data_IF_513876675054
#
_entry.id   IF_513876675054
#
_cell.length_a   1.000
_cell.length_b   1.000
_cell.length_c   1.000
_cell.angle_alpha   90.00
_cell.angle_beta   90.00
_cell.angle_gamma   90.00
#
_symmetry.space_group_name_H-M   'P 1'
#
loop_
_entity.id
_entity.type
_entity.pdbx_description
1 polymer ?
#
# COMPACT_ATOMS: atom_id res chain seq x y z
N UNK A 1 3.16 -34.58 10.70
CA UNK A 1 2.99 -33.88 9.30
C UNK A 1 2.85 -34.19 8.36
N UNK A 2 1.50 -33.55 8.04
CA UNK A 2 0.42 -33.52 7.12
C UNK A 2 0.92 -34.24 5.75
N UNK A 3 1.23 -35.23 5.02
CA UNK A 3 1.72 -35.49 3.74
C UNK A 3 1.08 -34.66 2.63
N UNK A 4 0.03 -34.28 2.79
CA UNK A 4 -0.67 -33.46 2.22
C UNK A 4 0.00 -31.44 1.95
N UNK A 5 0.43 -31.45 0.66
CA UNK A 5 1.07 -30.50 0.40
C UNK A 5 0.07 -28.71 0.92
N UNK A 6 0.50 -27.89 1.32
CA UNK A 6 -0.26 -26.99 1.60
C UNK A 6 -1.37 -26.02 0.23
N UNK A 7 -0.85 -26.06 -1.07
CA UNK A 7 -1.37 -25.85 -2.32
C UNK A 7 -2.30 -27.04 -2.45
N UNK A 8 -2.31 -28.06 -1.55
CA UNK A 8 -3.93 -29.04 -2.06
C UNK A 8 -5.06 -28.74 -1.26
N UNK A 9 -4.79 -27.90 -0.18
CA UNK A 9 -5.69 -27.75 0.84
C UNK A 9 -7.08 -26.58 0.06
N UNK A 10 -8.17 -26.77 0.11
CA UNK A 10 -9.27 -25.26 -0.36
C UNK A 10 -8.98 -24.76 1.17
N UNK A 11 -9.25 -23.36 0.92
CA UNK A 11 -9.33 -22.51 1.76
C UNK A 11 -10.85 -21.78 2.15
N UNK A 12 -11.64 -21.92 3.01
CA UNK A 12 -12.58 -21.37 3.43
C UNK A 12 -12.27 -20.10 4.30
N UNK A 13 -13.02 -19.37 4.27
CA UNK A 13 -13.08 -17.70 4.98
C UNK A 13 -14.98 -17.82 5.22
N UNK A 14 -15.02 -16.91 6.73
CA UNK A 14 -15.60 -15.85 7.01
C UNK A 14 -14.95 -14.43 6.87
N UNK A 15 -14.04 -14.18 6.45
CA UNK A 15 -13.62 -12.42 6.58
C UNK A 15 -13.11 -12.06 7.82
N UNK A 16 -13.34 -13.38 9.07
CA UNK A 16 -12.78 -13.04 10.15
C UNK A 16 -11.44 -14.19 10.39
N UNK A 17 -11.80 -15.05 10.26
CA UNK A 17 -10.64 -15.94 9.92
C UNK A 17 -10.79 -16.88 8.54
N UNK A 18 -9.66 -18.27 8.54
CA UNK A 18 -9.91 -19.21 7.60
C UNK A 18 -9.85 -20.89 8.42
N UNK A 19 -10.46 -21.45 7.32
CA UNK A 19 -10.07 -23.07 7.61
C UNK A 19 -9.18 -23.33 6.15
N UNK A 20 -8.32 -24.78 6.53
CA UNK A 20 -7.67 -25.32 5.19
C UNK A 20 -8.43 -26.59 5.33
N UNK A 21 -8.96 -26.85 3.97
CA UNK A 21 -9.59 -28.15 3.80
C UNK A 21 -9.08 -29.07 2.89
N UNK A 22 -8.92 -30.23 3.28
CA UNK A 22 -8.06 -31.42 2.09
C UNK A 22 -9.18 -32.20 0.99
N UNK A 23 -8.77 -32.79 0.14
CA UNK A 23 -9.48 -33.11 -0.75
C UNK A 23 -10.20 -34.29 0.17
N UNK A 24 -9.78 -34.79 1.18
CA UNK A 24 -10.01 -35.97 1.70
C UNK A 24 -11.14 -35.54 2.78
N UNK A 25 -11.18 -34.06 3.63
CA UNK A 25 -12.49 -34.14 3.73
C UNK A 25 -12.19 -33.30 5.29
N UNK A 26 -10.63 -33.45 5.54
CA UNK A 26 -10.09 -32.98 6.76
C UNK A 26 -9.69 -31.84 6.87
N UNK A 27 -10.58 -30.90 8.03
CA UNK A 27 -10.35 -29.67 8.14
C UNK A 27 -8.74 -29.91 9.26
N UNK A 28 -7.56 -29.64 8.24
CA UNK A 28 -6.21 -29.67 8.67
C UNK A 28 -5.74 -28.33 9.70
N UNK A 29 -6.54 -26.78 9.30
CA UNK A 29 -5.95 -25.45 10.26
C UNK A 29 -7.23 -24.93 10.19
N UNK A 30 -7.67 -24.78 11.16
CA UNK A 30 -8.98 -23.25 12.20
C UNK A 30 -8.19 -22.57 12.92
N UNK A 31 -8.13 -21.26 12.15
CA UNK A 31 -7.78 -20.19 13.92
C UNK A 31 -9.06 -19.90 14.15
N UNK A 32 -9.86 -19.74 15.13
CA UNK A 32 -10.94 -18.78 15.77
C UNK A 32 -10.69 -18.10 16.94
N UNK A 33 -11.49 -17.35 17.35
CA UNK A 33 -12.32 -16.11 15.63
C UNK A 33 -11.24 -15.13 15.03
N UNK A 34 -10.31 -15.42 15.02
CA UNK A 34 -9.36 -14.55 14.19
C UNK A 34 -8.17 -14.96 13.37
N UNK A 35 -7.69 -14.71 12.18
CA UNK A 35 -6.46 -15.13 11.30
C UNK A 35 -5.58 -15.37 12.43
N UNK A 36 -5.00 -14.19 13.46
CA UNK A 36 -3.73 -14.01 14.59
C UNK A 36 -4.19 -15.13 15.85
N UNK A 37 -5.54 -15.72 15.68
CA UNK A 37 -5.42 -16.68 17.16
C UNK A 37 -4.89 -17.86 17.28
N UNK A 38 -4.93 -18.22 18.81
CA UNK A 38 -4.29 -19.35 18.34
C UNK A 38 -5.15 -20.63 17.49
N UNK A 39 -4.43 -21.44 16.61
CA UNK A 39 -5.27 -22.45 16.34
C UNK A 39 -5.97 -23.68 16.85
N UNK A 40 -7.21 -23.68 16.74
CA UNK A 40 -8.24 -24.60 17.15
C UNK A 40 -7.99 -26.04 16.64
N UNK A 41 -7.21 -26.23 15.33
CA UNK A 41 -7.12 -27.39 14.75
C UNK A 41 -5.82 -27.12 13.94
N UNK A 42 -4.62 -27.27 13.87
CA UNK A 42 -3.53 -27.99 13.41
C UNK A 42 -2.68 -28.52 13.24
N UNK A 43 -3.59 -29.53 12.65
CA UNK A 43 -2.76 -30.86 11.87
C UNK A 43 -1.77 -30.53 11.10
N UNK A 44 -2.14 -29.54 9.86
CA UNK A 44 -1.04 -29.10 9.16
C UNK A 44 0.36 -29.43 9.88
N UNK A 45 0.90 -28.53 11.32
CA UNK A 45 1.84 -28.61 11.84
C UNK A 45 2.53 -29.98 12.05
N UNK A 46 1.22 -30.76 13.01
CA UNK A 46 1.89 -31.75 14.06
C UNK A 46 0.24 -33.05 13.30
N UNK A 47 0.33 -33.97 13.00
CA UNK A 47 -0.92 -34.72 12.98
C UNK A 47 -1.39 -35.41 14.29
N UNK A 48 -0.79 -35.06 15.33
CA UNK A 48 -1.24 -35.17 16.70
C UNK A 48 -1.81 -33.85 17.45
N UNK A 49 -1.70 -32.64 16.64
CA UNK A 49 -2.26 -30.67 16.94
C UNK A 49 -3.87 -31.09 16.68
N UNK A 50 -4.92 -32.44 16.37
CA UNK A 50 -6.19 -32.24 16.22
C UNK A 50 -6.25 -31.89 14.70
N UNK A 51 -8.02 -32.52 14.09
CA UNK A 51 -8.25 -31.70 12.82
C UNK A 51 -9.67 -32.27 13.18
N UNK A 52 -10.63 -31.99 12.15
CA UNK A 52 -12.20 -32.30 12.08
C UNK A 52 -12.19 -32.97 10.76
N UNK A 53 -13.19 -34.05 10.71
CA UNK A 53 -13.20 -35.03 9.27
C UNK A 53 -14.58 -35.01 8.87
N UNK A 54 -14.36 -34.88 8.03
CA UNK A 54 -15.90 -35.58 7.46
C UNK A 54 -16.29 -36.41 5.98
N UNK A 55 -16.16 -37.76 6.23
CA UNK A 55 -15.69 -38.34 4.46
C UNK A 55 -16.33 -39.39 5.05
N UNK A 56 -16.79 -40.33 3.66
CA UNK A 56 -17.15 -41.71 3.18
C UNK A 56 -16.24 -42.67 4.37
N UNK A 57 -16.89 -43.45 4.90
CA UNK A 57 -16.46 -44.76 5.73
C UNK A 57 -15.76 -45.87 4.86
N UNK A 58 -15.81 -45.78 4.00
CA UNK A 58 -15.21 -46.49 2.76
C UNK A 58 -13.57 -46.18 2.45
N UNK A 59 -12.54 -46.72 2.44
CA UNK A 59 -11.19 -46.24 2.32
C UNK A 59 -10.73 -46.56 0.42
N UNK A 60 -12.09 -46.93 -0.05
CA UNK A 60 -11.80 -46.74 -1.58
C UNK A 60 -12.89 -45.61 -2.68
N UNK A 61 -12.15 -44.92 -2.61
CA UNK A 61 -12.67 -43.37 -3.18
C UNK A 61 -11.47 -42.49 -4.18
N UNK A 62 -12.02 -42.08 -5.08
CA UNK A 62 -11.67 -40.92 -5.76
C UNK A 62 -12.55 -39.45 -5.25
N UNK A 63 -11.39 -38.65 -4.98
CA UNK A 63 -11.96 -37.21 -4.62
C UNK A 63 -11.43 -36.42 -5.58
N UNK A 64 -12.51 -35.69 -5.74
CA UNK A 64 -12.41 -33.86 -6.45
C UNK A 64 -13.44 -32.75 -5.56
N UNK A 65 -12.85 -31.57 -6.15
CA UNK A 65 -13.37 -30.46 -5.41
C UNK A 65 -13.22 -29.39 -5.87
N UNK A 66 -13.99 -28.93 -6.12
CA UNK A 66 -14.30 -26.79 -6.72
C UNK A 66 -15.12 -26.22 -5.87
N UNK A 67 -15.16 -24.65 -5.89
CA UNK A 67 -15.40 -23.96 -5.38
C UNK A 67 -16.57 -23.64 -6.45
N UNK A 68 -17.71 -23.38 -5.49
CA UNK A 68 -18.85 -22.82 -6.10
C UNK A 68 -18.67 -21.75 -6.78
N UNK A 69 -19.76 -21.03 -7.96
CA UNK A 69 -19.19 -19.60 -8.49
C UNK A 69 -19.34 -18.72 -7.46
N UNK A 70 -18.70 -17.41 -7.45
CA UNK A 70 -18.26 -16.19 -6.65
C UNK A 70 -18.64 -16.84 -5.37
N UNK A 71 -18.07 -17.63 -4.86
CA UNK A 71 -17.40 -17.47 -3.47
C UNK A 71 -16.53 -18.68 -3.13
N UNK A 72 -16.29 -18.56 -1.41
CA UNK A 72 -15.04 -19.77 -0.83
C UNK A 72 -16.26 -20.65 -0.24
N UNK A 73 -17.17 -21.09 -0.88
CA UNK A 73 -18.17 -22.22 -1.16
C UNK A 73 -17.31 -23.28 -1.45
N UNK A 74 -17.16 -24.40 -0.76
CA UNK A 74 -16.43 -25.62 -1.57
C UNK A 74 -17.00 -26.75 -1.50
N UNK A 75 -17.25 -27.44 -2.58
CA UNK A 75 -18.06 -28.76 -3.29
C UNK A 75 -16.88 -30.06 -2.97
N UNK A 76 -17.01 -30.75 -1.77
CA UNK A 76 -15.95 -31.79 -2.42
C UNK A 76 -16.84 -33.19 -2.76
N UNK A 77 -16.70 -33.87 -3.62
CA UNK A 77 -17.43 -35.02 -4.26
C UNK A 77 -15.95 -36.25 -3.82
N UNK A 78 -16.94 -37.14 -3.31
CA UNK A 78 -16.32 -38.61 -3.39
C UNK A 78 -17.17 -40.03 -4.32
N UNK A 79 -16.13 -40.37 -4.93
CA UNK A 79 -16.84 -41.41 -5.71
C UNK A 79 -16.47 -42.81 -5.29
N UNK A 80 -17.26 -44.01 -5.05
CA UNK A 80 -16.71 -44.81 -4.22
C UNK A 80 -17.70 -46.31 -5.52
N UNK A 81 -17.30 -47.61 -4.80
CA UNK A 81 -18.46 -48.53 -5.55
C UNK A 81 -19.34 -48.63 -4.97
N UNK A 82 -20.04 -47.75 -3.60
CA UNK A 82 -21.12 -47.74 -2.90
C UNK A 82 -22.17 -46.47 -3.66
N UNK A 83 -21.18 -45.76 -4.07
CA UNK A 83 -22.25 -44.30 -4.93
C UNK A 83 -21.27 -43.33 -4.43
N UNK A 84 -21.94 -42.08 -4.73
CA UNK A 84 -21.15 -40.85 -4.28
C UNK A 84 -21.72 -40.20 -3.63
N UNK A 85 -21.01 -39.35 -2.41
CA UNK A 85 -21.18 -38.44 -1.75
C UNK A 85 -20.72 -36.96 -2.22
N UNK A 86 -21.44 -35.55 -1.41
CA UNK A 86 -21.10 -34.59 -1.69
C UNK A 86 -20.99 -33.90 -0.37
N UNK A 87 -19.88 -33.43 -0.17
CA UNK A 87 -20.07 -32.49 1.28
C UNK A 87 -19.97 -30.78 0.34
N UNK A 88 -20.72 -30.38 0.99
CA UNK A 88 -20.86 -28.67 0.89
C UNK A 88 -20.12 -28.06 2.21
N UNK A 89 -18.92 -27.55 2.14
CA UNK A 89 -18.25 -26.95 3.43
C UNK A 89 -18.44 -25.33 3.39
N UNK A 90 -18.81 -24.44 3.78
CA UNK A 90 -18.46 -23.12 3.63
C UNK A 90 -18.57 -22.54 5.20
N UNK A 91 -17.57 -21.68 5.95
CA UNK A 91 -17.67 -20.73 7.11
C UNK A 91 -18.69 -19.77 6.70
N UNK A 92 -20.05 -19.69 7.99
CA UNK A 92 -21.02 -18.54 8.12
C UNK A 92 -20.71 -17.48 8.43
N UNK A 93 -20.76 -16.60 8.00
CA UNK A 93 -20.28 -14.96 8.10
C UNK A 93 -21.50 -14.61 9.32
N UNK A 94 -20.77 -13.39 9.96
CA UNK A 94 -22.14 -13.57 10.96
C UNK A 94 -23.45 -12.70 11.03
N UNK A 95 -24.31 -12.81 11.87
CA UNK A 95 -25.50 -12.71 11.52
C UNK A 95 -25.85 -11.28 11.20
N UNK A 96 -24.76 -10.47 11.64
CA UNK A 96 -24.91 -8.84 10.91
C UNK A 96 -23.91 -8.62 9.92
N UNK A 97 -23.11 -10.03 9.16
CA UNK A 97 -22.25 -9.55 8.12
C UNK A 97 -22.92 -9.71 6.75
N UNK A 98 -24.25 -9.27 5.96
CA UNK A 98 -24.19 -9.33 4.58
C UNK A 98 -24.21 -8.42 3.76
N UNK A 99 -23.75 -8.31 2.45
CA UNK A 99 -23.86 -7.73 1.49
C UNK A 99 -22.21 -6.73 1.67
N UNK A 100 -22.72 -5.46 1.77
CA UNK A 100 -21.50 -4.70 1.87
C UNK A 100 -21.14 -4.54 3.63
N UNK A 101 -21.59 -5.11 4.35
CA UNK A 101 -21.22 -5.49 5.78
C UNK A 101 -20.42 -6.31 5.92
N UNK A 102 -19.76 -6.73 5.02
CA UNK A 102 -18.66 -7.88 4.76
C UNK A 102 -17.35 -7.70 5.02
N UNK A 103 -16.64 -7.95 6.25
CA UNK A 103 -15.59 -7.36 7.06
C UNK A 103 -15.63 -6.19 8.31
N UNK A 104 -16.84 -5.60 8.48
CA UNK A 104 -17.07 -4.42 8.76
C UNK A 104 -16.67 -4.88 10.26
N UNK A 105 -16.73 -5.74 10.84
CA UNK A 105 -15.97 -6.46 12.38
C UNK A 105 -14.16 -6.63 11.69
N UNK A 106 -13.51 -7.28 10.57
CA UNK A 106 -12.22 -7.13 10.66
C UNK A 106 -11.36 -5.83 10.35
N UNK A 107 -11.00 -5.34 10.99
CA UNK A 107 -10.01 -4.37 11.18
C UNK A 107 -8.55 -4.53 9.87
N UNK A 108 -8.76 -3.87 9.39
CA UNK A 108 -7.23 -3.64 8.01
C UNK A 108 -7.92 -3.49 6.38
N UNK A 109 -9.39 -2.91 6.28
CA UNK A 109 -9.31 -2.61 4.93
C UNK A 109 -8.64 -1.28 4.05
N UNK A 110 -7.49 -1.15 3.78
CA UNK A 110 -7.40 0.01 3.75
C UNK A 110 -7.85 0.98 2.36
N UNK A 111 -7.91 2.28 2.07
CA UNK A 111 -7.46 3.41 1.11
C UNK A 111 -8.69 3.19 0.08
N UNK A 112 -8.16 1.92 -0.85
CA UNK A 112 -8.41 2.15 -1.90
C UNK A 112 -9.82 0.99 -2.23
N UNK A 113 -9.92 0.31 -1.51
CA UNK A 113 -11.43 -0.45 -1.63
C UNK A 113 -12.46 0.23 -1.54
N UNK A 114 -12.20 1.59 -0.74
CA UNK A 114 -13.50 2.45 -0.57
C UNK A 114 -13.94 3.32 -1.53
N UNK A 115 -12.95 3.02 -3.11
CA UNK A 115 -13.00 3.86 -4.33
C UNK A 115 -14.32 2.99 -5.05
N UNK A 116 -14.08 1.49 -4.76
CA UNK A 116 -15.17 0.80 -5.13
C UNK A 116 -16.70 1.09 -4.81
N UNK A 117 -16.49 1.18 -3.17
CA UNK A 117 -17.95 1.19 -2.34
C UNK A 117 -18.25 2.16 -1.69
N UNK A 118 -18.74 3.63 -3.08
CA UNK A 118 -19.35 4.67 -2.50
C UNK A 118 -19.92 5.13 -0.97
N UNK A 119 -20.49 3.70 -0.39
CA UNK A 119 -21.61 3.70 0.61
C UNK A 119 -20.93 3.59 2.47
N UNK A 120 -19.32 3.48 2.13
CA UNK A 120 -18.52 3.16 2.84
C UNK A 120 -17.37 3.91 3.61
N UNK A 121 -16.90 5.38 3.00
CA UNK A 121 -15.65 6.09 3.30
C UNK A 121 -16.35 6.78 4.51
N UNK A 122 -17.81 7.45 4.50
CA UNK A 122 -18.15 7.44 5.44
C UNK A 122 -17.83 6.96 6.63
N UNK A 123 -18.60 5.78 6.90
CA UNK A 123 -18.48 4.71 7.81
C UNK A 123 -16.66 4.48 8.50
N UNK A 124 -16.21 4.26 7.14
CA UNK A 124 -14.37 4.45 7.48
C UNK A 124 -14.14 5.52 8.26
N UNK A 125 -14.41 7.05 7.56
CA UNK A 125 -13.99 8.07 8.52
C UNK A 125 -14.36 7.58 10.07
N UNK A 126 -15.60 7.19 9.81
CA UNK A 126 -16.73 7.48 11.55
C UNK A 126 -15.68 6.11 12.83
N UNK A 127 -15.38 5.63 11.81
CA UNK A 127 -14.50 4.17 12.67
C UNK A 127 -13.08 5.17 13.19
N UNK A 128 -12.03 5.42 11.80
CA UNK A 128 -11.68 5.95 12.43
C UNK A 128 -11.42 7.38 13.04
N UNK A 129 -12.95 8.06 13.22
CA UNK A 129 -12.58 8.82 14.35
C UNK A 129 -13.02 8.36 15.62
N UNK A 130 -13.83 7.45 15.78
CA UNK A 130 -14.21 6.64 16.87
C UNK A 130 -12.81 6.12 17.74
N UNK A 131 -11.70 5.31 17.04
CA UNK A 131 -10.94 4.66 17.12
C UNK A 131 -9.57 5.54 17.83
N UNK A 132 -9.53 6.79 17.26
CA UNK A 132 -8.81 8.07 17.66
C UNK A 132 -9.66 9.28 18.64
N UNK A 133 -11.15 9.31 18.57
CA UNK A 133 -11.73 10.26 19.62
C UNK A 133 -11.78 9.09 21.33
N UNK A 134 -11.47 8.15 20.90
CA UNK A 134 -10.95 7.36 22.47
C UNK A 134 -9.90 7.64 23.25
N UNK A 135 -8.79 8.28 22.49
CA UNK A 135 -7.85 9.07 22.84
C UNK A 135 -6.78 9.36 21.61
N UNK A 136 -6.25 10.66 21.73
CA UNK A 136 -5.50 11.33 21.50
C UNK A 136 -4.99 12.63 20.78
N UNK A 137 -5.67 13.08 19.76
CA UNK A 137 -5.94 14.42 19.26
C UNK A 137 -5.98 15.55 20.29
N UNK A 138 -7.27 15.10 20.66
CA UNK A 138 -7.81 16.43 21.82
C UNK A 138 -7.21 16.34 23.39
N UNK A 139 -6.00 15.67 23.60
CA UNK A 139 -5.46 15.35 24.62
C UNK A 139 -3.79 15.90 24.62
N UNK A 140 -3.25 16.09 22.98
CA UNK A 140 -1.85 16.99 22.74
C UNK A 140 -1.14 15.55 22.38
N UNK A 141 -1.08 13.96 22.35
CA UNK A 141 -0.86 13.18 21.99
C UNK A 141 -0.99 12.59 20.60
N UNK A 142 0.28 11.99 20.19
CA UNK A 142 0.59 11.81 18.39
C UNK A 142 -0.18 10.98 17.96
N UNK A 143 -1.23 10.94 16.82
CA UNK A 143 -1.93 9.88 15.79
C UNK A 143 -1.37 8.39 16.15
N UNK A 144 -2.13 7.34 16.69
CA UNK A 144 -1.23 5.94 16.62
C UNK A 144 -1.32 5.44 14.71
N UNK A 145 -0.40 5.06 14.15
CA UNK A 145 -0.16 4.88 13.11
C UNK A 145 -0.65 3.27 12.94
N UNK A 146 -0.71 2.47 13.29
CA UNK A 146 -1.25 0.57 13.69
C UNK A 146 -1.61 0.15 14.86
N UNK A 147 -2.93 -0.73 14.50
CA UNK A 147 -3.92 -1.20 15.40
C UNK A 147 -3.56 -2.59 14.89
N UNK A 148 -3.49 -3.54 16.17
CA UNK A 148 -4.13 -4.77 16.16
C UNK A 148 -5.77 -5.00 15.33
N UNK A 149 -5.76 -6.64 14.79
CA UNK A 149 -6.41 -6.73 14.17
C UNK A 149 -8.23 -7.02 15.01
N UNK A 150 -7.97 -6.60 16.40
CA UNK A 150 -9.22 -6.29 17.35
C UNK A 150 -9.09 -4.92 17.51
N UNK A 151 -8.22 -3.97 16.84
CA UNK A 151 -8.10 -2.74 17.64
C UNK A 151 -7.26 -2.73 18.66
N UNK A 152 -6.60 -4.13 19.07
CA UNK A 152 -5.23 -3.33 20.11
C UNK A 152 -4.51 -2.17 19.96
N UNK A 153 -4.02 -1.81 20.92
CA UNK A 153 -3.39 -0.43 20.64
C UNK A 153 -1.73 -0.35 21.61
N UNK A 154 -2.06 -1.93 22.22
CA UNK A 154 -0.42 -2.16 22.91
C UNK A 154 -0.17 -2.93 21.46
N UNK A 155 1.39 -2.94 20.37
CA UNK A 155 1.72 -3.80 19.91
C UNK A 155 2.87 -4.04 20.44
N UNK A 156 3.43 -4.74 21.31
CA UNK A 156 4.59 -4.56 22.03
C UNK A 156 5.02 -5.63 21.24
N UNK A 157 6.86 -5.51 20.61
CA UNK A 157 7.59 -6.46 19.91
C UNK A 157 7.84 -7.42 21.12
N UNK A 158 7.79 -8.66 20.57
CA UNK A 158 8.77 -9.90 21.32
C UNK A 158 9.28 -10.99 20.25
N UNK A 159 10.90 -10.98 20.47
CA UNK A 159 11.55 -11.69 19.74
C UNK A 159 11.00 -13.12 20.40
N UNK A 160 10.82 -14.19 19.09
CA UNK A 160 10.77 -15.91 19.16
C UNK A 160 11.85 -16.47 19.25
N UNK A 161 12.76 -16.43 20.30
CA UNK A 161 14.05 -16.88 19.64
C UNK A 161 13.89 -18.76 19.92
N UNK A 162 12.99 -18.46 20.06
CA UNK A 162 12.66 -20.47 20.13
C UNK A 162 11.88 -21.34 18.37
N UNK A 163 12.18 -20.17 17.70
CA UNK A 163 11.69 -20.27 15.84
C UNK A 163 13.42 -19.77 15.09
N UNK A 164 13.44 -20.50 14.12
CA UNK A 164 14.61 -20.36 13.19
C UNK A 164 13.97 -19.12 12.48
N UNK A 165 13.25 -18.99 11.78
CA UNK A 165 12.35 -18.09 10.74
C UNK A 165 12.65 -18.68 9.63
N UNK A 166 11.83 -17.80 8.34
CA UNK A 166 11.93 -18.08 7.06
C UNK A 166 13.10 -18.06 6.44
N UNK A 167 13.99 -19.23 6.11
CA UNK A 167 15.19 -19.66 5.66
C UNK A 167 16.12 -19.33 6.49
N UNK A 168 16.53 -19.62 8.22
CA UNK A 168 16.80 -18.52 9.01
C UNK A 168 17.25 -17.69 9.20
N UNK A 169 15.99 -16.87 9.13
CA UNK A 169 15.95 -14.79 9.00
C UNK A 169 15.53 -15.06 10.22
N UNK A 170 16.42 -14.34 11.19
CA UNK A 170 16.49 -14.21 12.64
C UNK A 170 16.68 -12.63 13.00
N UNK A 171 16.09 -11.92 13.65
CA UNK A 171 15.41 -12.78 15.19
C UNK A 171 13.96 -12.42 14.44
N UNK A 172 13.31 -13.77 14.94
CA UNK A 172 11.74 -14.18 14.46
C UNK A 172 11.30 -12.83 15.46
N UNK A 173 10.07 -11.97 14.95
CA UNK A 173 8.71 -11.27 15.75
C UNK A 173 7.90 -11.41 15.77
N UNK A 174 7.22 -11.06 16.83
CA UNK A 174 6.08 -11.03 17.05
C UNK A 174 5.49 -9.34 17.35
N UNK A 175 4.40 -8.79 16.76
CA UNK A 175 4.02 -7.46 17.32
C UNK A 175 4.36 -6.34 16.30
N UNK A 176 4.77 -5.37 16.66
CA UNK A 176 5.37 -4.13 15.84
C UNK A 176 5.80 -2.88 16.75
N UNK A 177 6.65 -3.02 17.13
CA UNK A 177 7.56 -1.63 17.94
C UNK A 177 6.82 -0.16 17.03
N UNK A 178 6.66 -0.41 16.07
CA UNK A 178 6.70 1.36 15.54
C UNK A 178 5.44 1.33 15.70
N UNK A 179 4.04 1.14 16.47
CA UNK A 179 3.10 1.85 17.32
C UNK A 179 3.55 2.93 18.20
N UNK A 180 4.60 2.88 19.06
CA UNK A 180 5.12 4.53 19.90
C UNK A 180 5.76 5.03 18.94
N UNK A 181 6.04 4.89 17.74
CA UNK A 181 7.06 6.07 16.86
C UNK A 181 6.14 7.13 16.90
N UNK A 182 6.91 8.45 16.54
CA UNK A 182 5.91 9.79 15.84
C UNK A 182 5.88 9.62 14.71
N UNK A 183 4.61 9.44 14.16
CA UNK A 183 5.13 9.61 12.43
C UNK A 183 4.01 10.50 11.87
N UNK A 184 4.87 11.74 11.30
CA UNK A 184 4.01 12.92 11.17
C UNK A 184 3.12 12.99 9.54
N UNK A 185 3.43 11.87 8.82
CA UNK A 185 2.57 11.84 7.32
C UNK A 185 1.27 10.92 7.57
N UNK A 186 1.33 10.38 8.83
CA UNK A 186 -0.46 9.45 8.88
C UNK A 186 -1.55 10.71 9.07
N UNK A 187 -1.38 12.35 9.29
CA UNK A 187 -1.84 13.36 9.10
C UNK A 187 -2.65 13.48 7.52
N UNK A 188 -1.14 13.66 7.08
CA UNK A 188 -1.64 13.88 5.11
C UNK A 188 -2.36 12.87 4.57
N UNK A 189 -1.76 11.18 4.79
CA UNK A 189 -2.29 10.52 4.43
C UNK A 189 -3.85 10.68 4.68
N UNK A 190 -4.24 10.93 5.79
CA UNK A 190 -6.12 10.98 6.20
C UNK A 190 -6.35 11.72 5.48
N UNK A 191 -6.28 13.51 5.49
CA UNK A 191 -6.61 14.36 4.82
C UNK A 191 -6.62 13.98 3.31
N UNK A 192 -5.56 13.44 2.62
CA UNK A 192 -5.32 13.44 1.24
C UNK A 192 -6.60 12.23 1.02
N UNK A 193 -6.46 11.42 1.68
CA UNK A 193 -7.91 10.42 1.44
C UNK A 193 -9.50 10.99 1.62
N UNK A 194 -9.41 11.81 2.71
CA UNK A 194 -10.69 12.45 2.70
C UNK A 194 -10.61 13.53 1.60
N UNK A 195 -9.90 14.24 0.95
CA UNK A 195 -10.07 14.97 0.05
C UNK A 195 -10.30 14.03 -1.41
N UNK A 196 -9.44 13.46 -1.73
CA UNK A 196 -10.20 12.04 -2.96
C UNK A 196 -11.60 11.61 -2.56
N UNK A 197 -12.14 11.33 -1.50
CA UNK A 197 -13.59 10.71 -1.36
C UNK A 197 -14.23 12.40 -1.14
N UNK A 198 -14.01 12.92 -1.18
CA UNK A 198 -14.95 14.42 -0.82
C UNK A 198 -16.41 14.42 -1.17
N UNK A 199 -16.47 13.95 -2.44
CA UNK A 199 -17.72 13.97 -3.01
C UNK A 199 -18.46 12.96 -2.35
N UNK A 200 -18.19 12.10 -1.04
CA UNK A 200 -18.57 10.87 -1.04
C UNK A 200 -18.55 11.19 1.09
N UNK A 201 -18.44 12.48 1.48
CA UNK A 201 -18.01 13.24 2.32
C UNK A 201 -18.96 13.97 2.95
N UNK A 202 -20.56 14.10 1.95
CA UNK A 202 -21.22 15.16 2.26
C UNK A 202 -21.93 15.09 3.34
N UNK A 203 -22.31 13.90 4.54
CA UNK A 203 -22.89 13.69 5.53
C UNK A 203 -22.15 13.37 6.49
N UNK A 204 -20.93 13.76 6.48
CA UNK A 204 -19.88 13.84 7.88
C UNK A 204 -20.73 13.96 9.27
N UNK A 205 -21.40 13.33 10.25
CA UNK A 205 -21.35 13.67 11.50
C UNK A 205 -20.41 14.95 12.18
N UNK A 206 -21.07 15.22 12.97
CA UNK A 206 -20.02 16.37 13.81
C UNK A 206 -18.81 16.09 14.24
N UNK A 207 -18.57 14.72 14.76
CA UNK A 207 -17.34 14.05 15.30
C UNK A 207 -16.35 13.89 14.19
N UNK A 208 -16.87 13.00 13.54
CA UNK A 208 -16.04 12.87 12.53
C UNK A 208 -15.03 14.20 11.62
N UNK A 209 -16.40 14.82 11.78
CA UNK A 209 -15.91 16.39 11.36
C UNK A 209 -14.65 17.26 12.24
N UNK A 210 -15.05 17.08 13.22
CA UNK A 210 -14.02 17.61 13.92
C UNK A 210 -12.66 16.77 14.47
N UNK A 211 -12.81 15.91 14.35
CA UNK A 211 -11.78 14.70 13.90
C UNK A 211 -10.74 15.32 13.25
N UNK A 212 -11.46 15.46 11.61
CA UNK A 212 -10.38 15.79 10.69
C UNK A 212 -9.66 17.28 10.61
N UNK A 213 -10.67 18.16 11.58
CA UNK A 213 -10.21 19.65 11.46
C UNK A 213 -8.92 19.40 12.49
N UNK A 214 -8.68 18.85 13.85
CA UNK A 214 -8.35 18.12 14.47
C UNK A 214 -7.07 17.89 13.80
N UNK A 215 -7.25 17.17 12.85
CA UNK A 215 -6.02 16.46 12.30
C UNK A 215 -5.33 17.29 11.54
N UNK A 216 -5.76 18.82 10.82
CA UNK A 216 -4.99 19.38 9.86
C UNK A 216 -4.28 20.42 11.11
N UNK A 217 -4.88 20.79 12.24
CA UNK A 217 -4.43 21.47 13.46
C UNK A 217 -3.41 20.71 14.60
N UNK A 218 -3.14 19.68 14.16
CA UNK A 218 -2.23 18.84 14.07
C UNK A 218 -0.74 18.66 13.75
N UNK A 219 -1.13 18.76 12.29
CA UNK A 219 -0.45 18.98 11.02
C UNK A 219 0.77 20.37 11.40
N UNK A 220 -0.66 20.66 11.69
CA UNK A 220 -0.30 22.72 11.42
C UNK A 220 0.89 22.99 12.66
N UNK A 221 0.79 22.00 13.87
CA UNK A 221 1.06 22.72 15.10
C UNK A 221 2.79 21.81 15.92
N UNK A 222 2.58 20.30 14.97
CA UNK A 222 3.95 19.35 14.80
C UNK A 222 4.78 19.35 13.67
N UNK A 223 4.19 20.16 12.45
CA UNK A 223 4.66 19.85 11.56
C UNK A 223 6.92 20.40 11.59
N UNK A 224 6.78 20.98 12.31
CA UNK A 224 8.45 21.08 12.59
C UNK A 224 9.44 20.23 13.37
N UNK A 225 8.87 19.38 14.23
CA UNK A 225 9.25 18.51 15.04
C UNK A 225 9.75 17.15 14.11
N UNK A 226 10.90 16.64 14.95
CA UNK A 226 11.19 15.36 14.30
C UNK A 226 10.97 13.96 14.92
N UNK A 227 10.80 13.06 13.22
CA UNK A 227 9.96 12.05 13.32
C UNK A 227 10.36 11.21 13.36
N UNK A 228 9.82 9.23 12.75
CA UNK A 228 10.36 8.30 12.27
C UNK A 228 10.32 8.21 10.60
N UNK A 229 9.90 8.73 10.22
CA UNK A 229 9.69 9.15 8.55
C UNK A 229 8.56 7.55 8.38
N UNK A 230 8.16 7.54 6.80
CA UNK A 230 7.20 6.80 6.17
C UNK A 230 8.07 5.12 6.75
N UNK A 231 9.01 5.25 6.26
CA UNK A 231 10.01 3.90 6.41
C UNK A 231 10.23 3.08 7.88
N UNK A 232 9.19 4.11 8.89
CA UNK A 232 9.69 3.03 10.24
C UNK A 232 10.91 3.01 10.71
N UNK A 233 12.23 3.99 10.61
CA UNK A 233 12.90 3.38 10.72
C UNK A 233 13.56 3.05 12.42
N UNK A 234 14.33 2.32 12.47
CA UNK A 234 14.70 1.93 13.79
C UNK A 234 16.36 2.69 14.34
N UNK A 235 15.90 4.05 14.14
CA UNK A 235 17.03 5.38 14.55
C UNK A 235 16.48 6.44 15.21
N UNK A 236 17.13 7.45 15.31
CA UNK A 236 17.02 8.55 16.16
C UNK A 236 15.93 9.71 15.14
N UNK A 237 14.96 10.13 15.70
CA UNK A 237 14.03 10.69 15.02
C UNK A 237 14.75 11.78 14.41
N UNK A 238 14.09 12.41 12.77
CA UNK A 238 14.94 12.89 12.14
C UNK A 238 13.91 14.23 11.21
N UNK A 239 13.87 15.09 10.74
CA UNK A 239 13.40 16.39 9.77
C UNK A 239 13.20 15.61 8.57
N UNK A 240 12.56 14.53 8.76
CA UNK A 240 12.79 13.76 7.28
C UNK A 240 11.52 14.67 6.46
N UNK A 241 12.10 14.76 4.93
CA UNK A 241 11.22 15.64 4.16
C UNK A 241 10.02 15.14 3.69
N UNK A 242 9.90 13.73 3.43
CA UNK A 242 8.60 13.71 3.36
C UNK A 242 7.51 13.60 4.28
N UNK A 243 7.63 13.52 5.46
CA UNK A 243 6.84 13.77 6.99
C UNK A 243 6.82 15.51 7.00
N UNK A 244 7.94 16.25 6.67
CA UNK A 244 6.98 17.61 6.39
C UNK A 244 5.84 18.37 4.91
N UNK A 245 6.32 17.38 3.97
CA UNK A 245 5.51 17.18 2.55
C UNK A 245 4.39 16.76 3.31
N UNK A 246 3.69 15.79 3.71
CA UNK A 246 2.68 14.90 4.45
C UNK A 246 1.82 16.14 5.52
N UNK A 247 2.60 16.65 6.27
CA UNK A 247 2.06 17.97 7.19
C UNK A 247 1.40 19.15 5.98
N UNK A 248 2.10 19.22 4.94
CA UNK A 248 1.87 20.11 3.95
C UNK A 248 0.72 19.76 3.25
N UNK A 249 0.97 18.54 3.00
CA UNK A 249 -0.60 18.20 1.79
C UNK A 249 -1.67 17.86 3.02
N UNK A 250 -1.65 17.76 4.44
CA UNK A 250 -3.00 17.74 5.85
C UNK A 250 -3.56 19.22 5.66
N UNK A 251 -2.60 20.15 5.14
CA UNK A 251 -2.84 21.59 5.43
C UNK A 251 -3.56 22.23 4.33
N UNK A 252 -3.07 21.23 2.60
CA UNK A 252 -3.27 21.57 1.37
C UNK A 252 -5.19 21.45 1.29
N UNK A 253 -5.01 19.88 1.84
CA UNK A 253 -6.36 19.24 1.57
C UNK A 253 -7.15 19.67 2.85
N UNK A 254 -6.82 19.92 3.70
CA UNK A 254 -8.00 20.59 4.95
C UNK A 254 -8.50 22.04 4.36
N UNK A 255 -7.53 22.73 3.63
CA UNK A 255 -8.03 23.93 3.37
C UNK A 255 -8.97 23.79 2.05
N UNK A 256 -8.48 22.58 1.10
CA UNK A 256 -9.71 22.05 0.04
C UNK A 256 -10.86 21.65 0.37
N UNK A 257 -10.98 21.37 1.97
CA UNK A 257 -12.00 20.55 2.39
C UNK A 257 -13.25 21.47 3.11
N UNK A 258 -12.74 23.09 3.21
CA UNK A 258 -13.28 23.91 3.98
C UNK A 258 -14.97 23.88 4.16
N UNK A 259 -15.52 23.79 2.99
CA UNK A 259 -17.07 23.40 2.93
C UNK A 259 -17.50 22.16 3.51
N UNK A 260 -16.95 21.14 3.75
CA UNK A 260 -17.26 20.10 4.08
C UNK A 260 -16.41 20.58 5.88
N UNK A 261 -15.64 20.54 5.99
CA UNK A 261 -15.29 20.74 7.33
C UNK A 261 -15.59 22.14 8.36
N UNK A 262 -15.79 23.00 7.64
CA UNK A 262 -16.04 24.16 8.47
C UNK A 262 -15.46 24.99 9.11
N UNK A 263 -14.27 25.07 9.39
CA UNK A 263 -13.41 25.15 10.07
C UNK A 263 -13.31 26.47 11.02
N UNK A 264 -13.94 27.97 10.27
CA UNK A 264 -14.30 28.85 10.79
C UNK A 264 -12.76 30.07 10.33
N UNK A 265 -13.39 31.38 9.42
CA UNK A 265 -11.93 32.19 9.11
C UNK A 265 -10.64 32.32 9.74
N UNK A 266 -10.90 32.28 10.87
CA UNK A 266 -9.27 32.56 11.84
C UNK A 266 -8.76 31.14 11.72
N UNK A 267 -8.84 29.83 11.75
CA UNK A 267 -8.69 28.54 11.18
C UNK A 267 -7.87 28.71 9.72
N UNK A 268 -8.75 29.05 9.38
CA UNK A 268 -8.56 28.94 7.41
C UNK A 268 -7.65 29.77 7.60
N UNK A 269 -7.28 30.95 8.01
CA UNK A 269 -6.37 31.60 7.51
C UNK A 269 -4.85 31.23 8.22
N UNK A 270 -4.56 30.52 9.63
CA UNK A 270 -3.81 30.11 10.04
C UNK A 270 -3.12 28.80 9.61
N UNK A 271 -4.06 28.06 9.14
CA UNK A 271 -3.72 27.10 8.01
C UNK A 271 -3.34 27.60 6.74
N UNK A 272 -3.48 28.18 6.60
CA UNK A 272 -3.04 28.97 4.98
C UNK A 272 -1.87 29.93 5.49
N UNK A 273 -1.17 29.95 6.32
CA UNK A 273 0.04 30.74 6.64
C UNK A 273 0.68 29.70 6.99
N UNK A 274 1.02 28.76 7.84
CA UNK A 274 1.21 27.37 8.20
C UNK A 274 1.51 26.62 6.64
N UNK A 275 0.42 26.79 5.88
CA UNK A 275 1.31 25.90 4.37
C UNK A 275 1.83 26.95 4.08
N UNK A 276 2.19 27.73 3.89
CA UNK A 276 3.29 28.90 3.09
C UNK A 276 4.39 28.51 3.63
N UNK A 277 4.48 28.31 5.03
CA UNK A 277 5.50 28.07 6.05
C UNK A 277 6.46 26.86 5.43
N UNK A 278 5.63 25.24 5.86
CA UNK A 278 6.07 24.32 5.42
C UNK A 278 6.67 24.02 4.12
N UNK A 279 5.74 25.06 3.20
CA UNK A 279 6.08 24.88 1.47
C UNK A 279 7.54 25.72 1.63
N UNK A 280 7.86 26.68 1.77
CA UNK A 280 8.90 27.62 2.35
C UNK A 280 10.19 26.56 2.68
N UNK A 281 10.23 25.86 3.93
CA UNK A 281 10.89 25.10 4.88
C UNK A 281 11.61 23.67 3.96
N UNK A 282 10.61 23.49 3.06
CA UNK A 282 10.75 22.15 2.28
C UNK A 282 11.85 22.72 1.15
N UNK A 283 11.42 23.82 0.54
CA UNK A 283 12.37 24.05 -0.54
C UNK A 283 13.38 24.67 -0.31
N UNK A 284 13.90 24.84 0.88
CA UNK A 284 14.94 25.63 1.42
C UNK A 284 15.93 24.62 2.15
N UNK A 285 15.24 23.97 2.52
CA UNK A 285 16.21 22.65 3.44
C UNK A 285 15.76 21.29 3.02
N UNK A 286 14.98 21.35 2.04
CA UNK A 286 15.34 19.45 1.49
C UNK A 286 16.29 19.43 0.47
N UNK A 287 16.54 20.64 0.05
CA UNK A 287 17.65 20.35 -1.34
C UNK A 287 19.20 20.57 -1.25
N UNK A 288 19.64 19.48 -1.60
CA UNK A 288 21.15 19.11 -1.48
C UNK A 288 21.46 19.28 -2.46
N UNK A 289 22.21 20.43 -2.76
CA UNK A 289 23.64 21.23 -3.84
C UNK A 289 24.63 19.51 -4.30
N UNK A 290 24.55 19.07 -3.18
CA UNK A 290 25.90 18.04 -3.18
C UNK A 290 25.27 16.74 -4.15
N UNK A 291 23.81 16.04 -3.83
CA UNK A 291 22.81 14.83 -4.64
C UNK A 291 22.53 15.54 -5.63
N UNK A 292 22.62 17.14 -6.10
CA UNK A 292 21.47 17.74 -7.33
C UNK A 292 20.15 17.02 -7.16
N UNK A 293 19.85 17.10 -5.47
CA UNK A 293 18.31 16.47 -5.29
C UNK A 293 17.73 17.36 -4.20
N UNK A 294 16.26 16.90 -4.44
CA UNK A 294 15.53 16.54 -2.40
C UNK A 294 15.87 15.26 -2.12
N UNK A 295 16.20 15.52 -1.20
CA UNK A 295 16.86 13.92 -0.32
C UNK A 295 16.17 13.48 1.16
N UNK A 296 16.67 12.47 1.49
CA UNK A 296 15.49 12.32 2.82
C UNK A 296 15.25 12.66 3.80
N UNK A 297 15.76 13.63 4.24
CA UNK A 297 15.61 14.27 5.58
C UNK A 297 16.69 15.77 5.40
N UNK A 298 16.32 16.87 5.97
CA UNK A 298 16.84 18.05 6.09
C UNK A 298 18.12 18.02 6.24
N UNK A 299 19.49 18.42 5.39
CA UNK A 299 20.77 18.76 5.59
C UNK A 299 21.30 17.16 5.36
N UNK A 300 20.70 16.15 4.53
CA UNK A 300 21.43 14.88 4.52
C UNK A 300 21.88 15.23 2.90
N UNK A 301 22.22 14.24 2.30
CA UNK A 301 22.92 13.60 1.18
C UNK A 301 22.05 12.63 0.47
N UNK A 302 21.72 11.86 1.12
CA UNK A 302 21.17 10.25 1.06
C UNK A 302 19.60 10.72 0.23
N UNK A 303 19.35 10.17 -0.80
CA UNK A 303 18.58 9.93 -1.90
C UNK A 303 17.21 8.99 -0.72
N UNK A 304 15.93 8.96 -1.11
CA UNK A 304 15.32 8.68 -0.75
C UNK A 304 14.06 8.08 -2.11
N UNK A 305 13.43 7.20 -2.17
CA UNK A 305 12.06 6.80 -3.18
C UNK A 305 11.09 7.50 -2.43
N UNK A 306 10.82 7.92 -1.31
CA UNK A 306 9.25 8.84 -1.37
C UNK A 306 9.64 10.25 -1.39
N UNK A 307 10.51 10.26 -1.95
CA UNK A 307 10.76 12.18 -2.26
C UNK A 307 9.96 12.26 -4.17
N UNK A 308 10.05 11.06 -4.41
CA UNK A 308 8.55 11.00 -5.34
C UNK A 308 7.06 10.86 -5.61
N UNK A 309 6.81 11.42 -4.11
CA UNK A 309 5.59 11.33 -3.91
C UNK A 309 5.51 13.09 -3.64
N UNK A 310 6.24 14.18 -3.51
CA UNK A 310 6.34 15.36 -4.24
C UNK A 310 5.70 15.60 -5.37
N UNK A 311 6.16 14.78 -6.53
CA UNK A 311 5.53 14.91 -7.92
C UNK A 311 4.08 14.59 -7.94
N UNK A 312 3.48 12.99 -7.54
CA UNK A 312 2.27 12.32 -7.00
C UNK A 312 1.57 13.62 -6.63
N UNK A 313 1.95 14.15 -5.79
CA UNK A 313 0.71 14.50 -4.65
C UNK A 313 0.76 15.92 -4.83
N UNK A 314 1.28 16.65 -6.07
CA UNK A 314 1.09 17.65 -6.59
C UNK A 314 1.83 19.08 -6.02
N UNK A 315 2.74 18.68 -4.98
CA UNK A 315 3.67 19.78 -4.29
C UNK A 315 4.52 20.79 -5.47
N UNK A 316 5.16 20.21 -6.20
CA UNK A 316 5.64 20.93 -7.50
C UNK A 316 4.95 20.93 -8.65
N UNK A 317 4.97 22.11 -9.56
CA UNK A 317 4.50 21.90 -10.56
C UNK A 317 5.27 20.85 -12.01
N UNK A 318 4.17 20.19 -12.72
CA UNK A 318 5.15 19.10 -13.62
C UNK A 318 6.74 19.59 -14.35
N UNK A 319 6.36 20.72 -14.57
CA UNK A 319 7.68 21.35 -15.28
C UNK A 319 8.65 22.05 -14.52
N UNK A 320 8.52 21.55 -13.33
CA UNK A 320 9.37 21.85 -12.11
C UNK A 320 11.21 21.36 -12.60
N UNK A 321 11.98 22.22 -12.67
CA UNK A 321 13.55 21.25 -13.03
C UNK A 321 14.35 20.59 -12.12
N UNK A 322 13.77 21.19 -10.73
CA UNK A 322 14.40 20.77 -9.18
C UNK A 322 13.76 18.90 -9.07
N UNK A 323 12.18 19.20 -9.37
CA UNK A 323 11.80 17.43 -9.41
C UNK A 323 12.46 16.75 -10.39
N UNK A 324 12.18 17.31 -11.64
CA UNK A 324 13.42 16.30 -12.85
C UNK A 324 14.12 15.64 -12.10
N UNK A 325 15.16 16.96 -12.00
CA UNK A 325 16.60 16.63 -11.28
C UNK A 325 16.38 15.28 -10.19
N UNK A 326 15.31 15.75 -8.87
CA UNK A 326 15.33 14.45 -8.12
C UNK A 326 14.77 13.28 -9.11
N UNK A 327 13.72 13.13 -9.58
CA UNK A 327 13.39 11.70 -10.43
C UNK A 327 14.73 10.97 -10.81
N UNK A 328 15.52 12.06 -11.55
CA UNK A 328 16.61 11.39 -12.28
C UNK A 328 17.49 11.06 -11.56
N UNK A 329 17.64 11.49 -10.31
CA UNK A 329 18.98 10.91 -9.65
C UNK A 329 18.80 9.87 -8.57
N UNK A 330 17.06 9.74 -8.28
CA UNK A 330 16.95 8.40 -7.93
C UNK A 330 17.03 7.51 -8.38
N UNK A 331 16.08 7.36 -9.70
CA UNK A 331 16.30 6.55 -10.97
C UNK A 331 17.62 6.03 -10.94
N UNK A 332 18.64 7.14 -11.20
CA UNK A 332 20.04 6.53 -11.12
C UNK A 332 20.84 6.09 -10.16
N UNK A 333 20.47 6.52 -8.93
CA UNK A 333 21.35 6.71 -7.39
C UNK A 333 20.39 4.57 -6.78
N UNK A 334 19.08 4.66 -7.17
CA UNK A 334 18.11 3.71 -6.30
C UNK A 334 17.89 2.75 -7.05
N UNK A 335 18.40 2.64 -8.87
CA UNK A 335 18.04 1.74 -9.15
C UNK A 335 19.03 0.53 -9.33
N UNK A 336 18.48 -0.82 -8.80
CA UNK A 336 19.27 -1.91 -9.54
C UNK A 336 19.60 -2.65 -10.89
N UNK A 337 20.45 -3.22 -11.03
CA UNK A 337 20.67 -3.87 -12.68
C UNK A 337 19.54 -4.08 -13.60
N UNK A 338 18.08 -4.53 -12.67
CA UNK A 338 17.16 -5.10 -13.12
C UNK A 338 16.05 -3.42 -13.42
N UNK A 339 16.52 -2.42 -12.86
CA UNK A 339 15.62 -0.98 -13.16
C UNK A 339 14.84 -1.21 -12.18
N UNK A 340 14.52 -2.28 -11.11
CA UNK A 340 13.41 -2.13 -9.99
C UNK A 340 14.67 -0.98 -9.36
N UNK A 341 13.40 -0.21 -7.75
CA UNK A 341 14.17 0.78 -7.27
C UNK A 341 14.69 0.19 -5.57
N UNK A 342 15.51 0.88 -4.89
CA UNK A 342 15.44 0.51 -3.36
C UNK A 342 14.54 1.99 -2.78
N UNK A 343 14.55 1.37 -1.35
CA UNK A 343 13.82 2.52 -0.66
C UNK A 343 14.87 3.72 -0.49
N UNK A 344 15.95 3.32 0.09
CA UNK A 344 17.36 4.23 0.33
C UNK A 344 18.19 2.92 0.00
N UNK A 345 19.70 3.94 0.23
CA UNK A 345 21.01 2.90 0.12
C UNK A 345 21.25 2.84 1.60
N UNK A 346 20.91 3.78 2.77
CA UNK A 346 21.31 4.02 3.82
C UNK A 346 20.82 2.73 4.47
N UNK A 347 21.52 2.49 5.60
CA UNK A 347 21.10 1.54 7.16
C UNK A 347 19.78 2.07 7.77
N UNK A 348 19.27 1.08 8.22
CA UNK A 348 17.86 1.45 9.06
C UNK A 348 17.69 0.96 10.15
N UNK A 349 18.63 0.50 10.36
CA UNK A 349 18.69 -0.19 12.14
C UNK A 349 18.73 -1.88 11.90
N UNK A 350 18.57 -2.56 11.22
CA UNK A 350 18.51 -3.50 10.73
C UNK A 350 19.43 -4.24 10.15
N UNK A 351 19.60 -5.81 10.29
CA UNK A 351 21.00 -6.40 9.94
C UNK A 351 19.91 -6.89 8.63
N UNK A 352 20.83 -6.85 7.40
CA UNK A 352 20.43 -7.45 5.72
C UNK A 352 20.57 -6.90 4.77
N UNK A 353 20.57 -7.41 3.58
CA UNK A 353 20.50 -7.10 2.33
C UNK A 353 18.87 -6.51 1.84
N UNK A 354 18.73 -6.02 2.07
CA UNK A 354 17.37 -5.47 1.53
C UNK A 354 17.06 -5.91 0.02
N UNK A 355 15.86 -6.09 -0.59
CA UNK A 355 15.52 -6.31 -2.15
C UNK A 355 15.35 -4.92 -3.11
N UNK A 356 14.77 -4.98 -3.87
CA UNK A 356 14.04 -3.74 -4.20
C UNK A 356 12.35 -3.88 -4.17
N UNK A 357 12.14 -2.56 -4.23
CA UNK A 357 10.68 -2.75 -3.50
C UNK A 357 9.75 -2.00 -4.95
N UNK A 358 8.80 -3.27 -4.97
CA UNK A 358 7.76 -2.93 -6.03
C UNK A 358 6.76 -1.56 -5.96
N UNK A 359 6.28 -0.89 -4.70
CA UNK A 359 6.10 -0.13 -4.45
C UNK A 359 6.83 1.36 -5.37
N UNK A 360 8.35 1.41 -4.54
CA UNK A 360 9.04 2.31 -5.25
C UNK A 360 9.24 2.48 -6.42
N UNK A 361 9.07 1.33 -7.43
CA UNK A 361 9.31 1.41 -8.36
C UNK A 361 8.05 1.85 -9.29
N UNK A 362 6.60 1.37 -8.82
CA UNK A 362 5.63 1.98 -9.14
C UNK A 362 5.62 3.60 -8.91
N UNK A 363 5.93 4.15 -8.27
CA UNK A 363 5.81 5.19 -8.07
C UNK A 363 6.53 6.05 -8.77
N UNK A 364 8.24 5.59 -9.33
CA UNK A 364 8.83 6.05 -10.23
C UNK A 364 8.00 6.44 -11.77
N UNK A 365 7.48 5.17 -11.80
CA UNK A 365 6.73 5.57 -13.31
C UNK A 365 5.60 6.20 -12.37
N UNK A 366 4.85 6.50 -11.82
CA UNK A 366 3.56 7.62 -11.65
C UNK A 366 4.29 8.99 -11.69
N UNK A 367 5.48 8.91 -10.90
CA UNK A 367 6.10 10.65 -11.05
C UNK A 367 6.42 10.82 -12.19
N UNK A 368 7.59 10.05 -13.44
CA UNK A 368 7.56 10.12 -14.52
C UNK A 368 6.43 10.58 -15.38
N UNK A 369 4.98 9.97 -15.16
CA UNK A 369 3.89 10.12 -16.05
C UNK A 369 3.51 11.26 -15.97
N UNK A 370 3.61 11.89 -14.22
CA UNK A 370 2.80 12.88 -14.12
C UNK A 370 4.15 13.65 -14.27
N UNK A 371 5.11 13.96 -14.37
CA UNK A 371 6.18 14.96 -14.97
C UNK A 371 6.14 15.05 -16.74
N UNK A 372 5.59 14.41 -17.56
CA UNK A 372 6.06 14.20 -18.66
C UNK A 372 6.86 13.37 -19.10
N UNK A 373 7.26 12.72 -19.11
CA UNK A 373 8.40 11.45 -19.14
C UNK A 373 7.05 10.40 -19.38
N UNK A 374 6.44 9.89 -20.48
CA UNK A 374 5.34 9.41 -20.60
C UNK A 374 6.49 7.77 -20.91
N UNK A 375 7.03 7.73 -22.18
CA UNK A 375 7.96 6.51 -22.88
C UNK A 375 8.58 6.05 -21.18
N UNK A 376 9.11 6.21 -20.52
CA UNK A 376 10.16 5.84 -19.65
C UNK A 376 9.00 5.33 -18.38
N UNK A 377 7.75 6.43 -18.03
CA UNK A 377 7.17 5.66 -16.76
C UNK A 377 6.74 4.47 -17.87
N UNK A 378 6.15 4.39 -19.17
CA UNK A 378 5.68 2.70 -19.19
C UNK A 378 6.33 1.66 -19.34
N UNK A 379 7.62 1.98 -19.76
CA UNK A 379 8.88 0.82 -19.77
C UNK A 379 9.30 0.56 -18.09
N UNK A 380 8.88 1.28 -17.42
CA UNK A 380 9.36 1.40 -15.68
C UNK A 380 7.87 0.43 -15.64
N UNK A 381 6.97 0.61 -15.58
CA UNK A 381 5.58 0.26 -15.33
C UNK A 381 5.93 -0.97 -15.74
N UNK A 382 5.96 -1.30 -16.72
CA UNK A 382 5.76 -2.88 -17.66
C UNK A 382 6.97 -3.63 -17.23
N UNK A 383 7.93 -3.46 -16.87
CA UNK A 383 8.98 -3.99 -15.93
C UNK A 383 8.52 -4.79 -14.87
N UNK A 384 7.84 -3.27 -13.80
CA UNK A 384 7.58 -3.90 -12.76
C UNK A 384 6.32 -4.72 -12.36
N UNK A 385 5.58 -4.31 -13.33
CA UNK A 385 4.23 -5.36 -13.41
C UNK A 385 4.82 -6.73 -13.77
N UNK A 386 5.58 -7.02 -14.78
CA UNK A 386 6.11 -8.31 -14.92
C UNK A 386 6.33 -9.53 -13.92
N UNK A 387 6.40 -8.77 -12.57
CA UNK A 387 7.44 -9.42 -11.43
C UNK A 387 5.73 -9.83 -10.22
N UNK A 388 4.14 -10.20 -11.02
CA UNK A 388 3.23 -10.50 -10.83
C UNK A 388 3.23 -12.20 -10.61
N UNK A 389 2.51 -12.80 -9.94
CA UNK A 389 2.48 -13.89 -9.80
C UNK A 389 1.27 -14.41 -11.22
N UNK A 390 1.52 -15.46 -11.14
CA UNK A 390 0.17 -16.25 -11.96
C UNK A 390 -1.31 -15.80 -11.45
N UNK A 391 -1.32 -16.01 -10.50
CA UNK A 391 -2.24 -14.88 -9.75
C UNK A 391 -2.91 -13.54 -9.64
N UNK A 392 -1.60 -13.15 -10.36
CA UNK A 392 -2.18 -11.72 -10.56
C UNK A 392 -1.16 -10.57 -9.05
N UNK A 393 -0.31 -11.54 -8.17
CA UNK A 393 -0.11 -10.57 -6.88
C UNK A 393 1.30 -10.33 -6.77
N UNK A 394 1.45 -9.37 -6.36
CA UNK A 394 2.83 -8.65 -5.82
C UNK A 394 3.42 -8.86 -4.26
N UNK A 395 4.65 -9.11 -4.12
CA UNK A 395 4.81 -8.79 -2.59
C UNK A 395 5.74 -7.61 -2.98
N UNK A 396 6.12 -7.32 -1.72
CA UNK A 396 6.83 -6.27 -0.90
C UNK A 396 7.77 -5.97 -1.91
N UNK A 397 8.84 -7.43 -1.97
CA UNK A 397 10.27 -6.66 -2.25
C UNK A 397 10.37 -7.93 -3.38
N UNK A 398 11.83 -7.52 -4.29
CA UNK A 398 12.43 -8.39 -5.44
C UNK A 398 13.64 -8.52 -5.25
N UNK A 399 14.17 -9.95 -4.54
CA UNK A 399 15.70 -10.30 -4.55
C UNK A 399 16.43 -9.51 -5.81
N UNK A 400 17.40 -8.66 -5.82
CA UNK A 400 18.36 -8.39 -6.36
C UNK A 400 19.19 -8.93 -7.58
N UNK A 401 19.64 -10.49 -6.93
CA UNK A 401 20.48 -11.76 -7.14
C UNK A 401 19.46 -12.42 -8.08
N UNK A 402 18.60 -12.60 -7.53
CA UNK A 402 17.62 -13.90 -8.00
C UNK A 402 16.41 -13.47 -8.74
N UNK A 403 15.94 -12.57 -8.14
CA UNK A 403 14.68 -12.11 -8.83
C UNK A 403 13.30 -12.72 -7.93
N UNK A 404 13.65 -13.52 -6.81
CA UNK A 404 12.63 -13.75 -6.15
C UNK A 404 11.97 -12.88 -5.61
N UNK A 405 10.72 -12.96 -5.54
CA UNK A 405 9.75 -12.09 -4.48
C UNK A 405 10.26 -12.50 -3.10
N UNK A 406 9.88 -11.43 -2.28
CA UNK A 406 10.39 -11.15 -0.73
C UNK A 406 9.36 -10.41 -0.12
N UNK A 407 9.88 -10.71 1.44
CA UNK A 407 8.78 -9.88 2.06
C UNK A 407 7.32 -10.10 2.29
N UNK A 408 6.84 -9.16 2.92
CA UNK A 408 5.35 -8.95 2.34
C UNK A 408 4.42 -9.56 1.63
N UNK A 409 3.73 -10.78 1.64
CA UNK A 409 2.67 -11.38 0.36
C UNK A 409 1.14 -11.56 0.75
N UNK A 410 0.41 -11.56 -0.05
CA UNK A 410 0.61 -10.48 -1.25
C UNK A 410 0.66 -9.09 -0.42
N UNK A 411 1.42 -8.27 -0.77
CA UNK A 411 1.33 -6.47 -0.55
C UNK A 411 0.80 -5.69 -1.03
N UNK A 412 0.10 -5.30 -0.04
CA UNK A 412 -1.44 -4.77 -0.47
C UNK A 412 -1.49 -3.08 -1.34
N UNK A 413 0.18 -2.53 -0.82
CA UNK A 413 0.90 -1.26 -1.29
C UNK A 413 1.24 -1.51 -2.21
N UNK A 414 1.86 -2.64 -2.70
CA UNK A 414 2.25 -3.07 -4.08
C UNK A 414 1.13 -3.01 -5.35
N UNK A 415 0.49 -3.40 -5.06
CA UNK A 415 -0.70 -3.91 -5.62
C UNK A 415 -1.70 -2.13 -6.12
N UNK A 416 -1.68 -1.28 -4.97
CA UNK A 416 -1.87 0.16 -5.14
C UNK A 416 -1.06 1.13 -5.83
N UNK A 417 0.32 0.52 -5.62
CA UNK A 417 1.23 1.34 -6.58
C UNK A 417 1.28 1.10 -8.00
N UNK A 418 0.79 0.00 -8.80
CA UNK A 418 0.42 -0.29 -9.60
C UNK A 418 -0.71 0.42 -10.20
N UNK A 419 -1.74 0.26 -9.65
CA UNK A 419 -3.02 0.41 -9.73
C UNK A 419 -3.04 2.38 -10.27
N UNK A 420 -2.53 2.81 -9.27
CA UNK A 420 -1.79 4.65 -9.39
C UNK A 420 -1.37 4.68 -10.32
N UNK A 421 -0.30 4.52 -10.78
CA UNK A 421 0.62 4.44 -11.84
C UNK A 421 0.03 3.89 -13.02
N UNK A 422 -0.69 3.09 -13.33
CA UNK A 422 -1.29 3.09 -14.64
C UNK A 422 -2.42 3.76 -14.63
N UNK A 423 -3.24 4.42 -13.90
CA UNK A 423 -3.92 5.54 -13.83
C UNK A 423 -3.38 6.68 -14.52
N UNK A 424 -2.23 6.72 -13.90
CA UNK A 424 -1.61 8.21 -14.30
C UNK A 424 -0.98 8.13 -15.14
N UNK A 425 -0.36 6.98 -16.06
CA UNK A 425 0.27 6.83 -17.27
C UNK A 425 -0.85 6.69 -18.79
N UNK A 426 -2.20 6.36 -18.15
CA UNK A 426 -3.28 6.62 -19.04
C UNK A 426 -3.48 7.99 -19.47
N UNK A 427 -3.43 8.67 -18.19
CA UNK A 427 -4.33 10.18 -18.62
C UNK A 427 -3.08 11.29 -18.68
N UNK A 428 -1.92 11.02 -18.57
CA UNK A 428 -0.62 11.54 -19.59
C UNK A 428 -0.88 11.16 -20.83
N UNK A 429 -0.86 9.55 -21.30
CA UNK A 429 -1.12 9.56 -22.46
C UNK A 429 -2.09 10.19 -23.55
N UNK A 430 -3.50 10.58 -22.64
CA UNK A 430 -4.60 11.26 -23.20
C UNK A 430 -4.39 12.99 -23.46
N UNK A 431 -3.56 13.18 -22.29
CA UNK A 431 -3.08 14.35 -22.41
C UNK A 431 -2.09 14.61 -23.89
N UNK A 432 -1.77 13.61 -24.61
CA UNK A 432 -0.16 13.94 -25.55
C UNK A 432 -1.01 14.54 -26.77
N UNK A 433 -0.67 15.51 -27.32
CA UNK A 433 -1.42 15.98 -28.45
C UNK A 433 -1.24 14.52 -29.17
N UNK A 434 -2.28 14.09 -30.70
CA UNK A 434 -1.79 12.74 -31.45
C UNK A 434 -0.59 13.16 -31.88
N UNK A 435 0.09 12.16 -32.50
CA UNK A 435 1.54 12.19 -33.26
C UNK A 435 0.68 13.38 -34.48
N UNK A 436 1.91 14.07 -35.19
CA UNK A 436 1.22 15.18 -35.97
C UNK A 436 1.57 13.84 -37.30
N UNK A 437 0.63 13.29 -38.36
CA UNK A 437 1.05 12.41 -39.23
C UNK A 437 2.39 12.96 -40.07
N UNK A 438 3.27 12.45 -39.80
CA UNK A 438 4.60 12.87 -40.39
C UNK A 438 4.18 13.33 -42.03
N UNK A 439 5.01 14.44 -41.92
CA UNK A 439 4.85 15.36 -43.22
C UNK A 439 5.76 14.92 -44.22
N UNK A 440 5.35 13.76 -44.89
CA UNK A 440 6.57 13.54 -45.75
C UNK A 440 6.79 14.82 -46.70
N UNK A 441 7.95 15.06 -46.31
CA UNK A 441 8.83 16.28 -47.16
C UNK A 441 8.93 15.44 -48.10
N UNK A 442 8.05 15.36 -49.47
CA UNK A 442 8.81 15.21 -50.85
C UNK A 442 9.74 16.20 -50.84
N UNK A 443 10.82 15.12 -51.61
CA UNK A 443 12.38 15.48 -51.77
C UNK A 443 11.71 17.06 -53.11
N UNK A 444 12.29 18.25 -52.80
CA UNK A 444 12.40 19.28 -53.65
C UNK A 444 13.47 18.85 -55.16
N UNK A 445 12.72 18.94 -56.26
CA UNK A 445 13.34 18.19 -57.08
C UNK A 445 14.33 19.60 -57.74
N UNK A 446 15.77 18.68 -58.03
CA UNK A 446 16.60 19.64 -57.76
C UNK A 446 16.06 20.66 -59.57
N UNK A 447 16.87 21.51 -59.65
CA UNK A 447 16.31 22.39 -61.16
C UNK A 447 17.38 21.47 -62.70
N UNK A 448 16.35 21.37 -63.28
CA UNK A 448 17.42 21.13 -64.64
C UNK A 448 18.16 22.05 -65.24
N UNK A 449 20.06 21.80 -65.20
CA UNK A 449 20.07 21.73 -66.00
C UNK A 449 21.20 21.41 -67.30
N UNK A 450 20.67 21.50 -68.26
CA UNK A 450 21.60 21.27 -69.73
C UNK A 450 20.23 21.49 -70.80
N UNK A 451 20.73 21.73 -71.78
CA UNK A 451 21.94 22.25 -72.39
C UNK A 451 21.87 23.06 -73.84
N UNK A 452 22.54 23.66 -74.43
CA UNK A 452 22.19 24.33 -75.92
C UNK A 452 22.91 22.70 -76.86
N UNK A 453 21.54 22.93 -77.72
CA UNK A 453 22.49 22.62 -79.53
C UNK A 453 20.87 22.77 -80.35
N UNK A 454 22.14 23.18 -81.19
CA UNK A 454 21.59 23.63 -82.43
C UNK A 454 20.43 24.88 -82.60
#
# INVERSE_FOLDING_TARGET
>A
MSDVPVGRHALLSDCNSAALVTGAGSVDWLCLPRFDSAPALARLLDDDAGHFLIAPSSDAFSSSWRYRPCGLVLDTTWSSVDGELIVTDAMALGARERGHELGHSAPGVQGLFIAACPDEAGKFFAFLARAAATTQLGRGTDLQIMFGIGGERDLSERELGHLSGWRDSAPVRAGNDAWEQRQLDVYGSLLDAAHTLREQLHDLDEQTRQFLVSAVDAAAQRWDQDDQGLWEIRGPARPYLHSKLMCWVALDRGLALTDQLSPGPEKTQAWTETRARVRESILDNGWSESAGAYTQYYGCDDLDASILLMAILGFLPPGDLRMRASIDAIEHGLSDERGLLYRYRGGDGLEGAEGTFLLCTFWLAHAMAVTGQVQRAREILERAAGYATDLGLFAEQVDTATGELLGNFPQAFSHLGLANAAQALADAERAQPPPQPGGTRLPRSAPHTQRSHR
#
